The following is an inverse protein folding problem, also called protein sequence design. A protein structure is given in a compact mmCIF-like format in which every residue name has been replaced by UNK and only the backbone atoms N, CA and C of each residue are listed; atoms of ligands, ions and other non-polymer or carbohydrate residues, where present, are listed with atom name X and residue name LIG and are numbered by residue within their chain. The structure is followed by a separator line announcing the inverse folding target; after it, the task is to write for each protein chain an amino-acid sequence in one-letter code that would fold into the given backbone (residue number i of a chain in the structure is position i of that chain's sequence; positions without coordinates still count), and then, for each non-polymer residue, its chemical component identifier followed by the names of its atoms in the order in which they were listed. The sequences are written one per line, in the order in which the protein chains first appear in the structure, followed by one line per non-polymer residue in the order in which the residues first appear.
data_IF_480950247798
#
_entry.id   IF_480950247798
#
_cell.length_a   1.000
_cell.length_b   1.000
_cell.length_c   1.000
_cell.angle_alpha   90.00
_cell.angle_beta   90.00
_cell.angle_gamma   90.00
#
_symmetry.space_group_name_H-M   'P 1'
#
loop_
_entity.id
_entity.type
_entity.pdbx_description
1 polymer ?
#
# COMPACT_ATOMS: atom_id res chain seq x y z
N UNK A 1 -11.56 7.65 5.65
CA UNK A 1 -12.07 7.02 3.80
C UNK A 1 -10.88 6.24 3.21
N UNK A 2 -11.48 5.76 1.97
CA UNK A 2 -9.97 5.35 1.22
C UNK A 2 -10.29 5.72 -0.09
N UNK A 3 -9.82 6.13 -1.07
CA UNK A 3 -9.71 6.08 -2.10
C UNK A 3 -8.83 5.35 -3.31
N UNK A 4 -9.29 5.13 -4.23
CA UNK A 4 -8.18 4.92 -5.57
C UNK A 4 -7.73 6.22 -5.96
N UNK A 5 -6.40 5.85 -6.60
CA UNK A 5 -5.72 7.19 -7.23
C UNK A 5 -5.95 6.62 -8.72
N UNK A 6 -6.15 8.27 -9.17
CA UNK A 6 -6.36 7.70 -10.91
C UNK A 6 -4.68 7.77 -11.29
N UNK A 7 -4.21 8.31 -10.76
CA UNK A 7 -2.16 7.60 -10.63
C UNK A 7 -2.32 5.94 -10.71
N UNK A 8 -3.28 5.32 -10.43
CA UNK A 8 -3.29 3.70 -10.68
C UNK A 8 -3.18 3.28 -12.03
N UNK A 9 -2.20 2.65 -12.48
CA UNK A 9 -1.69 2.18 -13.62
C UNK A 9 -1.34 1.00 -14.19
N UNK A 10 -1.55 -0.11 -15.06
CA UNK A 10 -1.18 -1.00 -15.04
C UNK A 10 -1.25 -1.66 -14.05
N UNK A 11 0.44 -2.65 -14.17
CA UNK A 11 0.38 -3.15 -12.01
C UNK A 11 0.46 -2.47 -10.81
N UNK A 12 0.68 -0.65 -11.39
CA UNK A 12 0.46 -0.26 -10.36
C UNK A 12 -0.87 0.26 -9.46
N UNK A 13 -0.84 0.14 -8.26
CA UNK A 13 -2.44 0.79 -7.69
C UNK A 13 -1.76 2.08 -6.40
N UNK A 14 -2.63 2.67 -6.76
CA UNK A 14 -2.53 4.11 -5.58
C UNK A 14 -3.67 4.34 -4.66
N UNK A 15 -3.48 4.11 -3.81
CA UNK A 15 -4.66 4.60 -2.85
C UNK A 15 -4.40 6.33 -1.55
N UNK A 16 -5.48 6.60 -1.85
CA UNK A 16 -5.45 7.77 -0.63
C UNK A 16 -6.53 7.22 0.32
N UNK A 17 -5.36 7.66 1.72
CA UNK A 17 -6.15 7.38 3.04
C UNK A 17 -6.57 8.39 3.34
N UNK A 18 -7.40 8.81 4.03
CA UNK A 18 -7.41 10.12 5.13
C UNK A 18 -8.57 9.89 6.11
N UNK A 19 -7.93 10.41 7.30
CA UNK A 19 -9.16 10.06 8.42
C UNK A 19 -9.23 9.19 9.21
N UNK A 20 -10.08 8.24 9.71
CA UNK A 20 -10.67 7.28 9.88
C UNK A 20 -10.90 6.23 9.12
N UNK A 21 -9.88 5.16 8.98
CA UNK A 21 -10.45 3.86 8.59
C UNK A 21 -11.69 3.08 8.84
N UNK A 22 -12.57 2.60 7.84
CA UNK A 22 -13.53 1.90 8.76
C UNK A 22 -14.08 0.61 8.20
N UNK A 23 -14.03 -0.44 8.33
CA UNK A 23 -14.24 -2.00 7.62
C UNK A 23 -14.89 -1.71 6.16
N UNK A 24 -15.71 -0.94 5.82
CA UNK A 24 -16.38 -0.82 4.73
C UNK A 24 -15.18 -0.41 3.51
N UNK A 25 -14.44 0.86 4.10
CA UNK A 25 -13.40 1.31 3.17
C UNK A 25 -12.77 0.07 2.80
N UNK A 26 -12.04 -0.94 3.45
CA UNK A 26 -11.32 -2.21 3.46
C UNK A 26 -12.19 -3.42 2.42
N UNK A 27 -13.29 -3.56 2.69
CA UNK A 27 -13.81 -4.58 1.99
C UNK A 27 -14.64 -4.05 0.66
N UNK A 28 -14.84 -2.66 0.58
CA UNK A 28 -15.69 -2.35 -0.37
C UNK A 28 -14.64 -1.79 -1.53
N UNK A 29 -13.24 -1.59 -1.41
CA UNK A 29 -12.74 -0.72 -1.83
C UNK A 29 -11.36 -1.12 -1.94
N UNK A 30 -10.54 -1.15 -1.17
CA UNK A 30 -9.29 -2.05 -1.01
C UNK A 30 -8.98 -3.31 -1.40
N UNK A 31 -9.95 -4.35 -0.72
CA UNK A 31 -9.67 -5.59 -1.14
C UNK A 31 -9.97 -6.12 -2.83
N UNK A 32 -11.12 -5.59 -3.40
CA UNK A 32 -11.56 -6.02 -4.62
C UNK A 32 -10.92 -5.72 -5.71
N UNK A 33 -10.09 -4.18 -5.41
CA UNK A 33 -8.77 -3.37 -6.54
C UNK A 33 -7.80 -4.06 -6.45
N UNK A 34 -7.06 -4.77 -5.26
CA UNK A 34 -5.81 -5.63 -4.83
C UNK A 34 -6.12 -6.67 -5.89
N UNK A 35 -7.42 -7.52 -5.49
CA UNK A 35 -7.44 -9.03 -6.22
C UNK A 35 -7.90 -8.52 -7.48
N UNK A 36 -8.67 -7.87 -8.11
CA UNK A 36 -8.34 -7.35 -9.75
C UNK A 36 -7.05 -7.13 -10.02
N UNK A 37 -6.15 -6.27 -9.40
CA UNK A 37 -4.95 -5.90 -9.88
C UNK A 37 -3.88 -7.31 -10.14
N UNK A 38 -3.92 -8.32 -9.13
CA UNK A 38 -3.31 -9.09 -8.66
C UNK A 38 -3.52 -10.49 -9.58
N UNK A 39 -5.37 -10.64 -9.95
CA UNK A 39 -5.51 -11.64 -10.86
C UNK A 39 -4.99 -11.45 -12.27
N UNK A 40 -5.35 -9.97 -12.90
CA UNK A 40 -4.74 -9.55 -13.99
C UNK A 40 -3.25 -9.38 -14.54
N UNK A 41 -2.62 -9.09 -13.35
CA UNK A 41 -0.89 -8.74 -14.01
C UNK A 41 -0.07 -9.66 -12.82
N UNK A 42 -0.46 -10.58 -11.92
CA UNK A 42 0.38 -11.74 -11.03
C UNK A 42 0.97 -11.24 -10.10
N UNK A 43 2.11 -9.68 -10.57
CA UNK A 43 2.62 -9.20 -9.52
C UNK A 43 2.44 -7.79 -9.49
N UNK A 44 2.14 -7.09 -8.53
CA UNK A 44 1.39 -6.00 -8.35
C UNK A 44 2.08 -4.83 -7.53
N UNK A 45 2.31 -3.40 -7.43
CA UNK A 45 3.21 -2.28 -7.01
C UNK A 45 1.83 -1.77 -6.30
N UNK A 46 2.20 -0.96 -4.87
CA UNK A 46 1.30 -0.27 -4.31
C UNK A 46 1.69 0.77 -4.09
N UNK A 47 1.08 1.97 -4.39
CA UNK A 47 1.35 3.54 -3.84
C UNK A 47 0.18 3.56 -2.62
N UNK A 48 0.39 4.03 -0.83
CA UNK A 48 -0.31 4.19 0.08
C UNK A 48 0.46 5.52 0.30
N UNK A 49 -0.57 6.52 0.26
CA UNK A 49 -0.70 8.11 0.79
C UNK A 49 -1.65 8.04 2.08
N UNK A 50 -0.93 8.58 3.24
CA UNK A 50 -1.93 8.59 4.47
C UNK A 50 -2.14 10.27 4.82
N UNK A 51 -3.06 10.18 4.81
CA UNK A 51 -3.07 12.47 5.11
C UNK A 51 -4.48 11.96 6.01
N UNK A 52 -4.19 13.06 7.26
CA UNK A 52 -4.52 12.99 8.45
C UNK A 52 -5.26 12.03 9.67
N UNK A 53 -4.37 10.86 9.09
CA UNK A 53 -4.86 9.23 9.62
C UNK A 53 -5.14 9.41 10.90
N UNK A 54 -6.03 9.20 11.43
CA UNK A 54 -6.37 9.14 13.00
C UNK A 54 -6.13 7.69 13.85
N UNK A 55 -5.79 6.44 12.61
CA UNK A 55 -6.25 5.45 13.31
C UNK A 55 -7.38 4.28 12.34
N UNK A 56 -7.29 3.15 12.38
CA UNK A 56 -8.41 2.12 12.02
C UNK A 56 -9.19 2.14 13.64
N UNK A 57 -10.94 2.10 12.91
CA UNK A 57 -11.69 1.59 13.90
C UNK A 57 -11.73 0.21 13.92
N UNK A 58 -10.69 -0.40 14.64
CA UNK A 58 -10.25 -1.81 14.84
C UNK A 58 -10.81 -2.46 15.87
N UNK A 59 -12.09 -3.00 16.12
CA UNK A 59 -12.82 -4.49 16.88
C UNK A 59 -12.36 -5.78 15.70
N UNK A 60 -12.25 -5.55 14.66
CA UNK A 60 -12.34 -6.87 14.07
C UNK A 60 -11.03 -6.84 12.89
N UNK A 61 -9.82 -5.83 12.73
CA UNK A 61 -9.16 -5.39 11.53
C UNK A 61 -8.04 -6.05 11.56
N UNK A 62 -7.60 -7.20 11.87
CA UNK A 62 -6.10 -8.01 12.13
C UNK A 62 -6.59 -9.08 11.72
N UNK A 63 -7.47 -10.12 11.75
CA UNK A 63 -7.70 -11.53 11.60
C UNK A 63 -7.91 -12.26 10.07
N UNK A 64 -8.28 -10.76 9.40
CA UNK A 64 -8.42 -10.68 8.06
C UNK A 64 -7.21 -10.18 7.17
N UNK A 65 -6.24 -9.42 7.84
CA UNK A 65 -4.97 -9.48 7.28
C UNK A 65 -3.90 -10.63 7.26
N UNK A 66 -4.87 -11.77 7.06
CA UNK A 66 -4.43 -12.83 7.13
C UNK A 66 -4.96 -13.45 5.08
N UNK A 67 -5.65 -12.63 4.83
CA UNK A 67 -5.78 -12.83 3.05
C UNK A 67 -4.77 -11.65 2.64
N UNK A 68 -4.03 -10.40 3.48
CA UNK A 68 -2.82 -10.12 3.12
C UNK A 68 -1.89 -10.47 2.84
N UNK A 69 -1.64 -12.29 3.41
CA UNK A 69 -0.60 -13.12 3.68
C UNK A 69 -0.81 -14.22 2.45
N UNK A 70 -1.96 -14.19 2.00
CA UNK A 70 -2.64 -15.09 0.71
C UNK A 70 -1.74 -14.64 -0.20
N UNK A 71 -1.82 -13.35 -0.92
CA UNK A 71 -1.07 -13.23 -1.89
C UNK A 71 0.63 -12.43 -1.71
N UNK A 72 0.70 -12.53 -0.38
CA UNK A 72 2.29 -11.95 -0.23
C UNK A 72 3.25 -11.42 -1.03
N UNK A 73 3.01 -12.72 -2.08
CA UNK A 73 4.22 -13.04 -3.30
C UNK A 73 3.87 -12.06 -4.19
N UNK A 74 2.96 -11.36 -4.69
CA UNK A 74 2.02 -10.87 -5.29
C UNK A 74 2.35 -9.39 -5.70
N UNK A 75 2.13 -8.72 -4.17
CA UNK A 75 3.08 -7.39 -3.91
C UNK A 75 4.53 -7.82 -3.62
N UNK A 76 5.32 -6.83 -4.80
CA UNK A 76 6.37 -6.89 -5.13
C UNK A 76 7.17 -5.82 -4.56
N UNK A 77 5.83 -4.53 -4.42
CA UNK A 77 6.80 -3.12 -3.86
C UNK A 77 5.99 -2.32 -3.49
N UNK A 78 6.16 -1.50 -2.47
CA UNK A 78 5.00 -0.93 -1.51
C UNK A 78 5.40 0.66 -1.16
N UNK A 79 5.08 1.69 -1.92
CA UNK A 79 5.66 2.88 -1.23
C UNK A 79 4.28 3.79 -0.37
N UNK A 80 4.84 3.71 0.72
CA UNK A 80 4.35 4.63 1.65
C UNK A 80 4.52 6.23 1.94
N UNK A 81 3.19 6.72 1.59
CA UNK A 81 3.63 7.99 1.94
C UNK A 81 2.50 8.73 2.90
N UNK A 82 3.33 9.47 4.15
CA UNK A 82 2.73 10.20 5.27
C UNK A 82 3.33 10.15 6.18
N UNK A 83 3.30 11.15 7.47
CA UNK A 83 3.92 11.35 8.27
C UNK A 83 4.62 10.39 9.32
N UNK A 84 5.99 11.15 10.47
CA UNK A 84 6.32 10.83 10.34
C UNK A 84 6.27 9.90 11.83
N UNK A 85 4.97 9.97 12.08
CA UNK A 85 4.42 8.99 13.19
C UNK A 85 3.68 7.72 12.39
N UNK A 86 3.97 7.96 11.18
CA UNK A 86 3.38 6.43 10.36
C UNK A 86 4.72 5.46 9.89
N UNK A 87 5.85 6.46 10.34
CA UNK A 87 7.05 5.46 10.06
C UNK A 87 7.12 4.01 11.19
N UNK A 88 7.25 4.52 12.24
CA UNK A 88 7.61 4.15 13.50
C UNK A 88 6.32 2.55 13.42
N UNK A 89 4.97 3.09 12.91
CA UNK A 89 3.97 1.70 13.32
C UNK A 89 4.07 1.37 11.95
N UNK A 90 4.18 1.36 10.96
CA UNK A 90 4.52 0.94 9.84
C UNK A 90 5.61 -0.40 9.68
N UNK A 91 6.82 0.29 10.50
CA UNK A 91 7.69 -0.53 10.72
C UNK A 91 7.67 -1.84 11.54
N UNK A 92 6.48 -1.76 12.07
CA UNK A 92 6.12 -3.31 12.70
C UNK A 92 4.61 -4.07 12.02
N UNK A 93 4.50 -3.20 11.40
CA UNK A 93 3.92 -3.84 9.81
C UNK A 93 4.79 -4.78 8.90
N UNK A 94 5.84 -4.23 8.32
CA UNK A 94 6.59 -4.29 7.60
C UNK A 94 7.61 -5.55 7.86
N UNK A 95 7.17 -5.79 9.10
CA UNK A 95 8.43 -7.02 9.70
C UNK A 95 7.88 -8.41 9.59
N UNK A 96 6.72 -8.27 9.12
CA UNK A 96 6.19 -9.68 8.06
C UNK A 96 5.76 -9.40 6.71
N UNK A 97 6.43 -8.59 5.93
CA UNK A 97 6.25 -8.49 4.47
C UNK A 97 7.85 -8.39 3.98
N UNK A 98 8.61 -9.64 4.32
CA UNK A 98 9.84 -9.87 4.32
C UNK A 98 10.13 -9.78 2.82
N UNK A 99 9.38 -9.84 1.65
CA UNK A 99 9.48 -10.57 0.12
C UNK A 99 9.14 -9.12 -0.16
N UNK A 100 8.20 -8.01 0.07
CA UNK A 100 7.89 -7.24 -0.45
C UNK A 100 8.67 -5.69 -0.21
N UNK A 101 9.72 -5.37 -1.23
CA UNK A 101 10.25 -3.82 -0.97
C UNK A 101 9.48 -2.83 -0.95
N UNK A 102 9.75 -2.24 0.43
CA UNK A 102 8.43 -1.22 1.16
C UNK A 102 9.52 0.16 1.29
N UNK A 103 9.10 1.56 0.94
CA UNK A 103 10.00 2.55 1.23
C UNK A 103 8.56 3.43 1.56
N UNK A 104 9.30 4.34 3.05
CA UNK A 104 8.34 5.67 3.28
C UNK A 104 9.13 6.69 2.79
N UNK A 105 7.96 7.53 2.21
CA UNK A 105 8.32 8.89 1.83
C UNK A 105 7.37 10.14 2.51
N UNK A 106 7.77 11.45 2.67
CA UNK A 106 7.27 12.37 3.44
C UNK A 106 6.13 12.76 1.91
N UNK A 107 4.87 13.45 2.90
CA UNK A 107 4.10 14.14 1.76
C UNK A 107 4.43 14.69 0.77
N UNK A 108 5.20 15.70 1.18
CA UNK A 108 5.75 16.68 0.38
C UNK A 108 6.81 15.83 -0.96
N UNK A 109 6.98 14.88 -1.18
CA UNK A 109 7.84 13.68 -1.84
C UNK A 109 6.93 12.61 -2.34
N UNK A 110 5.41 12.35 -1.95
CA UNK A 110 4.92 12.10 -2.85
C UNK A 110 5.47 11.34 -4.07
N UNK A 111 5.32 12.28 -4.92
CA UNK A 111 5.74 12.12 -6.45
C UNK A 111 7.03 10.86 -6.44
N UNK A 112 7.87 10.82 -5.68
CA UNK A 112 9.19 10.20 -5.69
C UNK A 112 8.94 8.57 -5.58
N UNK A 113 7.63 8.21 -4.71
CA UNK A 113 6.90 7.19 -4.41
C UNK A 113 6.18 6.40 -5.67
N UNK A 114 5.64 7.64 -6.64
CA UNK A 114 5.28 7.09 -8.05
C UNK A 114 6.22 6.52 -9.03
N UNK A 115 7.16 7.58 -8.97
CA UNK A 115 8.49 7.22 -9.66
C UNK A 115 8.87 6.05 -9.27
N UNK A 116 9.44 5.56 -8.35
CA UNK A 116 10.55 4.64 -7.36
C UNK A 116 9.23 3.30 -8.10
N UNK A 117 7.97 2.83 -8.09
CA UNK A 117 7.11 2.21 -8.27
C UNK A 117 7.14 2.09 -9.86
N UNK A 118 7.23 3.26 -10.57
CA UNK A 118 7.79 2.65 -12.07
C UNK A 118 9.06 2.42 -12.35
N UNK A 119 9.87 2.60 -11.64
CA UNK A 119 11.25 2.24 -11.72
C UNK A 119 11.70 0.58 -11.85
N UNK A 120 10.36 -0.24 -11.83
CA UNK A 120 10.62 -1.46 -11.56
C UNK A 120 12.17 -2.19 -11.92
N UNK A 121 12.46 -2.89 -11.27
CA UNK A 121 14.44 -3.57 -11.12
C UNK A 121 14.48 -3.86 -12.68
N UNK A 122 15.73 -2.99 -13.33
CA UNK A 122 16.46 -3.76 -14.06
C UNK A 122 18.14 -2.69 -14.22
N UNK A 123 17.78 -1.74 -13.46
CA UNK A 123 19.06 -1.06 -13.55
C UNK A 123 19.67 -0.93 -11.78
N UNK A 124 20.14 -1.69 -11.01
CA UNK A 124 21.61 -2.00 -10.37
C UNK A 124 22.35 -2.14 -11.04
N UNK A 125 22.93 -0.86 -11.56
CA UNK A 125 24.47 -0.78 -12.01
C UNK A 125 25.22 -1.38 -11.72
N UNK A 126 26.53 -1.94 -11.98
CA UNK A 126 27.63 -2.86 -10.79
C UNK A 126 27.93 -2.51 -10.11
#
# INVERSE_FOLDING_TARGET
MIYKMHQSKDDIIGFHVSGKLTDADYKDVLIPELEKAIAQWGKISAFVQLEDFQGFDAQALWDDFAVAAKYHNALVRLAVVGDRAWEERATNLLKHFTRTEVKFFEPARAHRGWIWLREKEGEQEP
#
